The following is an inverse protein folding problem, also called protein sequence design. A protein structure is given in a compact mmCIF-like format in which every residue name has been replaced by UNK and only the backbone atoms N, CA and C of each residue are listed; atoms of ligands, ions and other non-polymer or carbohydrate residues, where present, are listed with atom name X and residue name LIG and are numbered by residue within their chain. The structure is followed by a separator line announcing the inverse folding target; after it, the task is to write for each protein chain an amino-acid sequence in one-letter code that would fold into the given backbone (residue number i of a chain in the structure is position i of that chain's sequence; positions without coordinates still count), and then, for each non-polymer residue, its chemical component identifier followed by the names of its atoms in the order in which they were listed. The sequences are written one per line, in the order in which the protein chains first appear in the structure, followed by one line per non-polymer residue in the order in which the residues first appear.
data_IF_722677441838
#
_entry.id   IF_722677441838
#
_cell.length_a   1.000
_cell.length_b   1.000
_cell.length_c   1.000
_cell.angle_alpha   90.00
_cell.angle_beta   90.00
_cell.angle_gamma   90.00
#
_symmetry.space_group_name_H-M   'P 1'
#
loop_
_entity.id
_entity.type
_entity.pdbx_description
1 polymer ?
#
# COMPACT_ATOMS: atom_id res chain seq x y z
N UNK A 1 6.98 -22.63 19.85
CA UNK A 1 5.91 -23.03 19.18
C UNK A 1 4.14 -22.25 19.18
N UNK A 2 3.96 -22.03 18.10
CA UNK A 2 3.18 -20.70 17.76
C UNK A 2 2.03 -21.17 17.65
N UNK A 3 0.83 -20.73 18.94
CA UNK A 3 -0.47 -20.79 19.29
C UNK A 3 -1.57 -19.62 18.69
N UNK A 4 -2.76 -20.56 18.21
CA UNK A 4 -3.87 -19.45 17.85
C UNK A 4 -4.46 -19.68 18.88
N UNK A 5 -5.49 -18.45 19.23
CA UNK A 5 -6.49 -18.77 20.54
C UNK A 5 -7.28 -17.85 19.89
N UNK A 6 -8.58 -18.11 20.60
CA UNK A 6 -9.83 -17.29 19.84
C UNK A 6 -10.07 -16.22 21.36
N UNK A 7 -10.24 -15.16 19.91
CA UNK A 7 -10.21 -14.06 21.07
C UNK A 7 -11.41 -13.88 22.64
N UNK A 8 -11.34 -13.30 23.52
CA UNK A 8 -12.37 -13.67 24.78
C UNK A 8 -13.11 -13.03 24.11
N UNK A 9 -14.69 -13.39 24.16
CA UNK A 9 -16.25 -12.85 23.75
C UNK A 9 -16.20 -11.33 24.24
N UNK A 10 -15.61 -9.82 23.60
CA UNK A 10 -15.91 -8.91 24.63
C UNK A 10 -17.39 -8.71 23.92
N UNK A 11 -17.39 -7.04 24.17
CA UNK A 11 -18.55 -6.57 24.09
C UNK A 11 -18.41 -5.25 22.55
N UNK A 12 -18.86 -5.70 21.20
CA UNK A 12 -18.93 -4.58 20.34
C UNK A 12 -18.08 -5.58 19.31
N UNK A 13 -17.78 -4.39 18.16
CA UNK A 13 -17.32 -4.88 17.21
C UNK A 13 -15.46 -4.30 17.19
N UNK A 14 -14.71 -5.02 16.20
CA UNK A 14 -12.93 -5.13 16.88
C UNK A 14 -12.77 -3.99 16.26
N UNK A 15 -11.64 -3.01 16.93
CA UNK A 15 -11.15 -1.99 16.06
C UNK A 15 -10.50 -2.29 14.78
N UNK A 16 -10.49 -1.11 13.95
CA UNK A 16 -10.05 -1.52 12.80
C UNK A 16 -11.04 -2.48 11.99
N UNK A 17 -11.80 -3.07 12.30
CA UNK A 17 -12.68 -3.93 11.07
C UNK A 17 -13.21 -3.23 10.30
N UNK A 18 -13.26 -4.37 9.10
CA UNK A 18 -14.54 -3.88 7.64
C UNK A 18 -15.77 -3.35 8.39
N UNK A 19 -15.83 -3.98 9.42
CA UNK A 19 -17.58 -4.08 9.74
C UNK A 19 -18.38 -2.82 10.77
N UNK A 20 -17.30 -1.93 11.04
CA UNK A 20 -17.45 -0.65 11.69
C UNK A 20 -17.66 0.37 10.77
N UNK A 21 -18.86 1.05 11.64
CA UNK A 21 -19.44 2.36 10.94
C UNK A 21 -18.08 3.14 10.56
N UNK A 22 -18.15 3.80 9.88
CA UNK A 22 -16.76 4.50 8.65
C UNK A 22 -16.51 6.15 10.15
N UNK A 23 -15.31 6.12 10.21
CA UNK A 23 -14.76 7.30 11.09
C UNK A 23 -14.70 8.17 9.94
N UNK A 24 -14.50 9.70 10.34
CA UNK A 24 -13.98 10.41 9.16
C UNK A 24 -12.49 10.23 8.95
N UNK A 25 -11.70 8.31 9.03
CA UNK A 25 -10.51 8.53 8.52
C UNK A 25 -10.86 6.59 7.41
N UNK A 26 -12.25 6.45 8.14
CA UNK A 26 -12.49 4.87 7.42
C UNK A 26 -13.39 5.08 6.12
N UNK A 27 -14.01 6.37 5.59
CA UNK A 27 -14.64 6.99 4.74
C UNK A 27 -14.82 6.43 3.09
N UNK A 28 -13.16 6.22 2.69
CA UNK A 28 -12.44 5.78 2.18
C UNK A 28 -12.59 3.99 1.85
N UNK A 29 -12.90 3.60 3.05
CA UNK A 29 -12.46 2.03 3.32
C UNK A 29 -13.61 1.23 1.59
N UNK A 30 -12.70 0.71 1.03
CA UNK A 30 -13.79 -0.14 0.46
C UNK A 30 -15.52 -1.09 0.84
N UNK A 31 -15.85 -1.10 -0.09
CA UNK A 31 -17.77 -1.91 0.94
C UNK A 31 -16.82 -3.21 1.42
N UNK A 32 -17.29 -3.68 2.51
CA UNK A 32 -17.44 -5.36 2.98
C UNK A 32 -17.89 -5.80 2.90
N UNK A 33 -17.94 -6.77 1.59
CA UNK A 33 -19.19 -7.76 1.19
C UNK A 33 -19.75 -8.45 1.92
N UNK A 34 -20.82 -9.10 1.70
CA UNK A 34 -21.73 -9.84 2.66
C UNK A 34 -21.52 -11.75 2.52
N UNK A 35 -20.98 -11.66 1.53
CA UNK A 35 -20.32 -12.73 1.19
C UNK A 35 -18.35 -13.14 2.10
N UNK A 36 -18.27 -12.10 2.80
CA UNK A 36 -16.86 -12.23 3.40
C UNK A 36 -17.16 -12.32 5.03
N UNK A 37 -16.50 -12.99 5.70
CA UNK A 37 -16.53 -12.78 6.80
C UNK A 37 -15.70 -12.25 7.72
N UNK A 38 -15.13 -10.93 8.67
CA UNK A 38 -13.70 -11.72 9.60
C UNK A 38 -14.23 -11.86 10.97
N UNK A 39 -13.42 -12.62 10.70
CA UNK A 39 -12.80 -12.91 12.51
C UNK A 39 -11.33 -12.65 12.92
N UNK A 40 -11.58 -12.32 14.15
CA UNK A 40 -10.41 -12.29 15.11
C UNK A 40 -9.56 -13.31 16.01
N UNK A 41 -8.46 -12.75 16.26
CA UNK A 41 -7.71 -14.18 17.02
C UNK A 41 -6.89 -13.59 17.61
N UNK A 42 -5.82 -14.24 18.38
CA UNK A 42 -4.89 -13.71 19.27
C UNK A 42 -3.77 -15.01 18.46
N UNK A 43 -2.05 -14.75 18.31
CA UNK A 43 -1.21 -15.51 18.13
C UNK A 43 -0.45 -15.50 18.95
N UNK A 44 0.10 -16.43 19.81
CA UNK A 44 1.23 -16.26 21.07
C UNK A 44 2.25 -17.16 20.41
N UNK A 45 3.08 -16.48 20.78
CA UNK A 45 4.39 -17.17 20.41
C UNK A 45 5.86 -16.51 21.48
N UNK A 46 7.06 -16.62 20.75
CA UNK A 46 8.01 -16.23 21.59
C UNK A 46 8.99 -15.86 20.08
N UNK A 47 9.48 -14.16 20.31
CA UNK A 47 10.50 -13.72 19.36
C UNK A 47 11.62 -13.35 20.07
N UNK A 48 12.57 -12.80 18.79
CA UNK A 48 13.49 -12.54 19.02
C UNK A 48 13.69 -11.08 18.91
N UNK A 49 14.67 -10.43 19.31
CA UNK A 49 15.09 -8.98 18.88
C UNK A 49 16.21 -9.27 18.04
N UNK A 50 16.56 -8.19 17.12
CA UNK A 50 17.17 -8.11 16.34
C UNK A 50 18.15 -6.85 16.38
N UNK A 51 19.00 -6.86 15.80
CA UNK A 51 20.15 -5.46 15.62
C UNK A 51 21.00 -5.20 14.49
N UNK A 52 20.96 -4.33 13.93
CA UNK A 52 21.81 -4.12 12.44
C UNK A 52 21.13 -3.16 11.31
N UNK A 53 21.85 -3.16 10.53
CA UNK A 53 20.99 -2.26 9.58
C UNK A 53 19.87 -3.32 9.10
N UNK A 54 18.89 -2.23 8.17
CA UNK A 54 17.92 -2.92 7.50
C UNK A 54 18.51 -3.99 6.28
N UNK A 55 19.67 -3.24 5.79
CA UNK A 55 20.07 -4.36 5.10
C UNK A 55 21.21 -5.10 5.35
N UNK A 56 21.31 -6.53 5.34
CA UNK A 56 22.24 -7.14 5.52
C UNK A 56 21.37 -8.25 6.65
N UNK A 57 22.59 -9.54 6.74
CA UNK A 57 21.90 -10.58 7.51
C UNK A 57 21.51 -9.92 9.10
N UNK A 58 20.53 -10.39 9.43
CA UNK A 58 19.89 -9.60 10.73
C UNK A 58 20.64 -10.50 11.66
N UNK A 59 20.94 -9.61 12.98
CA UNK A 59 21.81 -10.21 13.89
C UNK A 59 20.34 -10.05 15.10
N UNK A 60 20.63 -11.60 16.01
CA UNK A 60 20.09 -11.86 17.10
C UNK A 60 20.26 -11.17 17.99
N UNK A 61 20.03 -10.25 19.36
CA UNK A 61 20.74 -9.85 19.97
C UNK A 61 19.86 -9.95 21.55
N UNK A 62 18.53 -10.63 21.50
CA UNK A 62 18.30 -11.75 22.36
C UNK A 62 17.09 -12.78 22.09
N UNK A 63 16.51 -13.70 22.83
CA UNK A 63 15.43 -14.66 22.01
C UNK A 63 14.31 -14.87 23.50
N UNK A 64 13.58 -15.57 22.67
CA UNK A 64 12.62 -16.29 23.84
C UNK A 64 11.66 -15.43 24.29
N UNK A 65 11.68 -13.68 23.86
CA UNK A 65 10.29 -12.87 24.70
C UNK A 65 9.26 -13.48 24.13
N UNK A 66 8.20 -13.58 24.63
CA UNK A 66 6.75 -14.02 25.03
C UNK A 66 6.06 -12.85 24.18
N UNK A 67 5.05 -12.73 23.18
CA UNK A 67 4.32 -12.07 22.44
C UNK A 67 2.84 -12.60 22.36
N UNK A 68 1.97 -12.23 22.62
CA UNK A 68 0.51 -12.41 22.09
C UNK A 68 0.21 -11.35 21.66
N UNK A 69 -0.13 -11.41 20.30
CA UNK A 69 -0.72 -10.48 19.16
C UNK A 69 -2.06 -10.89 18.91
N UNK A 70 -2.65 -9.56 18.18
CA UNK A 70 -3.76 -9.50 17.35
C UNK A 70 -3.65 -9.87 16.15
N UNK A 71 -4.71 -10.93 15.44
CA UNK A 71 -4.72 -11.08 14.11
C UNK A 71 -6.30 -11.09 13.73
N UNK A 72 -6.27 -10.14 12.42
CA UNK A 72 -7.61 -10.15 11.97
C UNK A 72 -7.70 -10.83 10.67
N UNK A 73 -8.46 -12.17 10.91
CA UNK A 73 -8.90 -12.73 9.87
C UNK A 73 -10.07 -12.67 8.57
N UNK A 74 -10.03 -11.89 7.01
CA UNK A 74 -11.23 -11.60 6.13
C UNK A 74 -11.31 -12.43 5.06
N UNK A 75 -12.35 -13.14 4.68
CA UNK A 75 -12.18 -14.54 4.01
C UNK A 75 -13.49 -14.75 3.44
N UNK A 76 -13.81 -15.52 2.24
CA UNK A 76 -14.96 -15.51 1.71
C UNK A 76 -15.60 -16.70 2.50
N UNK A 77 -17.25 -16.48 2.83
CA UNK A 77 -18.42 -17.66 3.65
C UNK A 77 -18.03 -18.57 3.08
N UNK A 78 -18.42 -18.67 1.58
CA UNK A 78 -17.94 -20.10 1.21
C UNK A 78 -16.90 -20.54 0.72
N UNK A 79 -15.98 -21.56 1.19
CA UNK A 79 -14.77 -22.10 1.16
C UNK A 79 -14.59 -22.11 -0.29
N UNK A 80 -15.67 -22.84 -1.37
CA UNK A 80 -15.36 -23.03 -3.03
C UNK A 80 -14.94 -21.98 -3.88
N UNK A 81 -15.54 -20.49 -3.06
CA UNK A 81 -15.20 -19.08 -3.63
C UNK A 81 -13.36 -19.08 -3.34
N UNK A 82 -12.69 -19.76 -2.31
CA UNK A 82 -11.26 -19.15 -1.84
C UNK A 82 -10.37 -19.62 -3.52
N UNK A 83 -9.97 -18.97 -3.51
CA UNK A 83 -8.84 -18.57 -4.53
C UNK A 83 -7.96 -19.62 -4.27
N UNK A 84 -7.63 -19.67 -2.93
CA UNK A 84 -5.95 -20.22 -2.22
C UNK A 84 -5.11 -19.35 -2.21
N UNK A 85 -5.31 -17.89 -2.34
CA UNK A 85 -3.91 -16.70 -2.41
C UNK A 85 -4.89 -16.15 -0.89
N UNK A 86 -3.49 -15.63 0.31
CA UNK A 86 -3.70 -14.93 1.05
C UNK A 86 -3.05 -13.68 1.26
N UNK A 87 -3.36 -12.40 1.54
CA UNK A 87 -2.70 -11.06 1.36
C UNK A 87 -1.97 -10.93 3.48
N UNK A 88 -1.06 -11.18 3.48
CA UNK A 88 -0.79 -10.47 5.13
C UNK A 88 -0.28 -9.09 4.78
N UNK A 89 -1.12 -8.75 5.64
CA UNK A 89 -0.78 -7.37 6.20
C UNK A 89 -0.28 -6.68 7.47
N UNK A 90 1.24 -5.95 7.39
CA UNK A 90 1.11 -5.59 9.44
C UNK A 90 0.32 -4.66 9.24
N UNK A 91 -0.05 -4.44 9.85
CA UNK A 91 -1.24 -2.69 10.30
C UNK A 91 -0.39 -1.70 10.05
N UNK A 92 -0.58 -0.67 9.72
CA UNK A 92 0.08 0.40 9.21
C UNK A 92 -0.47 1.26 10.55
N UNK A 93 0.88 1.95 11.33
CA UNK A 93 0.74 2.48 12.70
C UNK A 93 1.42 3.98 13.07
N UNK A 94 0.88 4.44 11.44
CA UNK A 94 1.64 6.28 11.54
C UNK A 94 0.67 6.72 12.70
N UNK A 95 -0.17 6.89 12.85
CA UNK A 95 -0.86 7.69 13.75
C UNK A 95 -1.23 6.84 15.30
N UNK A 96 -0.23 6.26 15.31
CA UNK A 96 -0.12 5.13 17.25
C UNK A 96 -1.35 3.85 17.13
N UNK A 97 -2.16 3.66 16.22
CA UNK A 97 -3.37 2.77 16.04
C UNK A 97 -3.17 1.69 14.91
N UNK A 98 -3.57 1.22 14.96
CA UNK A 98 -3.59 0.02 14.01
C UNK A 98 -4.45 0.42 12.45
N UNK A 99 -3.93 0.27 11.47
CA UNK A 99 -4.96 0.53 10.16
C UNK A 99 -4.18 -0.48 8.85
N UNK A 100 -5.75 -1.03 8.55
CA UNK A 100 -5.73 -1.28 7.28
C UNK A 100 -5.15 -0.92 6.07
N UNK A 101 -4.03 -0.10 5.79
CA UNK A 101 -4.02 0.55 5.39
C UNK A 101 -3.89 0.43 3.23
N UNK A 102 -3.20 -0.98 3.02
CA UNK A 102 -3.60 -1.47 2.22
C UNK A 102 -4.54 -2.09 1.79
N UNK A 103 -5.34 -2.78 2.60
CA UNK A 103 -6.68 -3.04 2.51
C UNK A 103 -8.01 -1.88 1.74
N UNK A 104 -7.16 -0.84 1.90
CA UNK A 104 -7.59 0.68 1.40
C UNK A 104 -7.55 0.78 0.36
N UNK A 105 -6.62 0.36 -0.53
CA UNK A 105 -6.56 0.01 -1.98
C UNK A 105 -7.22 -0.88 -2.81
N UNK A 106 -6.68 -2.80 -1.81
CA UNK A 106 -6.91 -3.91 -2.72
C UNK A 106 -8.17 -4.24 -1.87
N UNK A 107 -8.60 -4.14 -1.06
CA UNK A 107 -10.20 -4.77 -0.73
C UNK A 107 -11.00 -5.37 -2.07
N UNK A 108 -11.23 -4.21 -2.39
CA UNK A 108 -12.62 -4.22 -3.53
C UNK A 108 -11.91 -6.23 -4.51
N UNK A 109 -10.76 -5.81 -4.61
CA UNK A 109 -9.90 -6.50 -5.83
C UNK A 109 -9.88 -8.20 -4.94
N UNK A 110 -9.20 -8.12 -3.69
CA UNK A 110 -9.37 -9.07 -2.86
C UNK A 110 -10.77 -10.00 -3.08
N UNK A 111 -11.72 -9.54 -2.67
CA UNK A 111 -13.32 -9.93 -2.58
C UNK A 111 -13.79 -10.13 -3.71
N UNK A 112 -13.38 -9.45 -4.50
CA UNK A 112 -14.27 -10.17 -6.12
C UNK A 112 -13.34 -11.27 -6.43
N UNK A 113 -12.02 -11.51 -5.99
CA UNK A 113 -11.25 -12.73 -6.47
C UNK A 113 -11.26 -13.62 -5.24
N UNK A 114 -12.16 -13.67 -4.34
CA UNK A 114 -12.09 -14.71 -3.21
C UNK A 114 -10.61 -14.96 -2.31
N UNK A 115 -10.09 -13.67 -2.54
CA UNK A 115 -8.89 -13.59 -1.59
C UNK A 115 -8.96 -13.28 -0.19
N UNK A 116 -8.39 -14.34 0.24
CA UNK A 116 -8.06 -14.03 2.08
C UNK A 116 -7.05 -13.08 2.43
N UNK A 117 -7.37 -11.81 3.37
CA UNK A 117 -6.63 -11.13 3.95
C UNK A 117 -6.39 -11.30 5.45
N UNK A 118 -4.92 -11.14 6.08
CA UNK A 118 -4.56 -11.28 7.43
C UNK A 118 -4.04 -10.10 7.92
N UNK A 119 -4.82 -9.22 8.96
CA UNK A 119 -3.72 -8.14 9.20
C UNK A 119 -3.34 -8.44 10.27
N UNK A 120 -2.10 -8.20 10.73
CA UNK A 120 -1.46 -8.34 12.16
C UNK A 120 -0.91 -7.38 13.04
N UNK A 121 -1.00 -6.79 14.22
CA UNK A 121 -0.77 -5.75 15.06
C UNK A 121 0.66 -6.23 15.31
N UNK A 122 1.65 -5.36 14.95
CA UNK A 122 3.28 -5.66 15.18
C UNK A 122 3.65 -4.73 16.12
N UNK A 123 3.12 -3.88 16.65
CA UNK A 123 3.87 -2.46 17.95
C UNK A 123 3.13 -3.05 19.01
N UNK A 124 4.07 -2.50 19.97
CA UNK A 124 3.56 -2.78 21.31
C UNK A 124 2.48 -1.25 21.55
N UNK A 125 2.77 -0.65 20.61
CA UNK A 125 2.11 1.27 21.16
C UNK A 125 0.96 0.84 20.50
N UNK A 126 0.45 -0.01 19.46
CA UNK A 126 -0.77 -0.38 19.23
C UNK A 126 -1.31 -1.25 19.63
N UNK A 127 -0.93 -2.12 20.67
CA UNK A 127 -1.30 -3.19 21.12
C UNK A 127 -1.63 -2.59 23.24
N UNK A 128 -0.90 -1.51 22.93
CA UNK A 128 -1.35 -0.95 24.19
C UNK A 128 -2.69 -0.03 24.04
N UNK A 129 -2.52 1.04 22.85
CA UNK A 129 -4.19 1.61 22.25
C UNK A 129 -5.42 0.33 22.18
N UNK A 130 -4.92 -0.55 21.91
CA UNK A 130 -6.26 -1.68 21.90
C UNK A 130 -6.32 -1.98 23.24
N UNK A 131 -5.68 -2.57 24.10
CA UNK A 131 -5.98 -2.47 25.56
C UNK A 131 -6.65 -1.20 26.17
N UNK A 132 -6.53 -0.18 25.73
CA UNK A 132 -7.01 1.08 26.07
C UNK A 132 -8.61 1.46 25.69
N UNK A 133 -9.02 0.76 24.58
CA UNK A 133 -10.03 0.65 23.85
C UNK A 133 -10.86 -0.43 24.90
N UNK A 134 -10.24 -1.04 24.37
CA UNK A 134 -11.41 -2.02 25.45
C UNK A 134 -10.08 -3.52 26.22
N UNK A 135 -10.29 -3.44 27.38
CA UNK A 135 -9.81 -4.01 27.94
C UNK A 135 -10.02 -5.11 28.26
N UNK A 136 -10.97 -5.43 28.32
CA UNK A 136 -11.54 -6.74 28.59
C UNK A 136 -11.36 -7.62 27.14
N UNK A 137 -11.31 -7.39 25.86
CA UNK A 137 -11.26 -7.95 24.87
C UNK A 137 -9.75 -8.41 24.74
N UNK A 138 -9.08 -7.40 24.77
CA UNK A 138 -7.49 -7.44 24.31
C UNK A 138 -6.48 -7.66 25.90
N UNK A 139 -7.07 -8.22 26.73
CA UNK A 139 -6.67 -8.50 28.59
C UNK A 139 -5.54 -8.94 27.82
N UNK A 140 -5.71 -10.43 27.56
CA UNK A 140 -4.24 -11.26 26.96
C UNK A 140 -3.44 -10.57 26.14
N UNK A 141 -3.50 -9.32 25.25
CA UNK A 141 -2.71 -8.86 24.62
C UNK A 141 -1.82 -8.20 24.65
N UNK A 142 -0.52 -8.69 24.28
CA UNK A 142 0.77 -8.73 24.93
C UNK A 142 1.90 -8.64 24.22
N UNK A 143 2.82 -7.58 23.83
CA UNK A 143 3.59 -7.09 22.83
C UNK A 143 4.33 -6.00 23.58
N UNK A 144 5.70 -6.57 24.54
CA UNK A 144 6.71 -6.24 24.85
C UNK A 144 7.53 -5.29 24.79
N UNK A 145 7.73 -5.28 23.13
CA UNK A 145 8.51 -3.93 22.77
C UNK A 145 8.57 -4.19 21.15
N UNK A 146 8.11 -3.25 19.87
CA UNK A 146 8.27 -2.93 18.86
C UNK A 146 9.40 -3.63 18.44
N UNK A 147 10.51 -4.00 18.71
CA UNK A 147 11.88 -4.80 18.37
C UNK A 147 11.39 -6.73 18.00
N UNK A 148 10.12 -6.74 18.32
CA UNK A 148 9.38 -8.04 18.60
C UNK A 148 8.92 -8.35 16.71
N UNK A 149 8.31 -7.02 16.36
CA UNK A 149 7.66 -7.20 14.56
C UNK A 149 7.83 -8.06 13.47
N UNK A 150 9.33 -7.93 13.33
CA UNK A 150 10.01 -9.03 12.70
C UNK A 150 9.79 -10.93 12.93
N UNK A 151 9.61 -11.30 13.78
CA UNK A 151 9.17 -12.38 14.42
C UNK A 151 7.45 -12.51 14.24
N UNK A 152 7.12 -11.20 14.80
CA UNK A 152 5.55 -11.78 14.54
C UNK A 152 4.94 -11.45 13.13
N UNK A 153 5.66 -10.86 12.33
CA UNK A 153 5.55 -11.15 10.78
C UNK A 153 5.92 -12.33 10.42
N UNK A 154 6.96 -12.89 10.20
CA UNK A 154 7.37 -14.34 9.99
C UNK A 154 6.66 -15.24 11.06
N UNK A 155 6.03 -15.46 11.70
CA UNK A 155 5.10 -16.00 12.82
C UNK A 155 3.82 -16.64 12.17
N UNK A 156 3.10 -15.49 11.30
CA UNK A 156 2.08 -15.42 10.66
C UNK A 156 2.31 -15.98 9.36
N UNK A 157 3.25 -15.55 8.71
CA UNK A 157 3.14 -16.10 7.35
C UNK A 157 3.72 -17.60 7.82
N UNK A 158 4.19 -17.88 8.66
CA UNK A 158 4.75 -19.31 9.09
C UNK A 158 3.85 -20.33 9.04
N UNK A 159 2.43 -19.63 10.08
CA UNK A 159 1.61 -20.43 10.72
C UNK A 159 0.38 -20.85 9.33
N UNK A 160 0.18 -19.53 8.50
CA UNK A 160 -0.83 -19.67 7.53
C UNK A 160 -0.07 -20.71 6.37
N UNK A 161 1.40 -20.96 6.09
CA UNK A 161 1.54 -21.88 5.73
C UNK A 161 1.61 -23.36 5.94
N UNK A 162 1.91 -23.63 7.10
CA UNK A 162 1.69 -25.05 7.88
C UNK A 162 0.09 -25.34 8.05
N UNK A 163 -0.57 -24.42 8.09
CA UNK A 163 -2.00 -24.71 8.20
C UNK A 163 -2.79 -25.64 9.57
N UNK A 164 -3.53 -26.36 9.54
CA UNK A 164 -3.78 -27.08 10.18
C UNK A 164 -5.16 -26.20 11.62
N UNK A 165 -4.87 -26.78 12.69
CA UNK A 165 -5.98 -26.21 13.65
C UNK A 165 -4.96 -24.78 14.17
N UNK A 166 -3.89 -24.67 13.95
CA UNK A 166 -3.22 -23.67 14.40
C UNK A 166 -3.07 -21.71 13.61
N UNK A 167 -3.92 -22.28 12.48
CA UNK A 167 -3.68 -20.87 11.27
C UNK A 167 -5.58 -20.81 11.19
N UNK A 168 -5.25 -19.38 11.24
CA UNK A 168 -6.69 -18.49 11.38
C UNK A 168 -7.81 -19.26 10.18
N UNK A 169 -6.82 -19.66 9.14
CA UNK A 169 -7.66 -20.48 7.77
C UNK A 169 -7.80 -21.43 8.32
N UNK A 170 -7.85 -22.63 9.02
CA UNK A 170 -7.99 -23.53 8.89
C UNK A 170 -8.87 -24.44 8.41
N UNK A 171 -9.79 -24.10 7.85
CA UNK A 171 -10.75 -24.61 6.98
C UNK A 171 -10.87 -24.17 5.52
N UNK A 172 -9.11 -23.59 5.00
CA UNK A 172 -9.33 -23.20 3.75
C UNK A 172 -7.58 -23.72 3.15
N UNK A 173 -7.77 -23.97 1.96
CA UNK A 173 -6.63 -24.63 0.95
C UNK A 173 -5.86 -23.72 0.99
N UNK A 174 -5.07 -22.92 1.74
CA UNK A 174 -3.76 -21.92 0.85
C UNK A 174 -2.68 -22.40 1.01
N UNK A 175 -2.58 -21.81 -0.64
CA UNK A 175 -1.98 -22.19 -1.32
C UNK A 175 -0.37 -21.25 -1.67
N UNK A 176 -1.08 -19.90 -1.58
CA UNK A 176 0.31 -18.70 -2.08
C UNK A 176 -0.32 -17.23 -0.45
N UNK A 177 1.00 -17.12 0.20
CA UNK A 177 1.12 -16.05 1.14
C UNK A 177 1.64 -15.19 0.59
N UNK A 178 1.33 -13.59 0.35
CA UNK A 178 1.98 -12.65 0.17
C UNK A 178 1.95 -11.65 1.44
N UNK A 179 3.23 -10.64 1.40
CA UNK A 179 3.41 -9.73 2.68
C UNK A 179 3.52 -8.33 1.63
N UNK A 180 2.37 -7.64 2.16
CA UNK A 180 2.23 -6.05 1.74
C UNK A 180 2.08 -5.15 2.48
N UNK A 181 2.18 -4.14 2.35
CA UNK A 181 1.58 -2.97 2.88
C UNK A 181 1.86 -1.35 2.31
N UNK A 182 1.21 -0.58 2.81
CA UNK A 182 1.04 0.44 2.31
C UNK A 182 1.78 1.77 3.23
N UNK A 183 2.53 2.78 2.32
CA UNK A 183 3.35 4.09 3.55
C UNK A 183 3.88 3.28 5.11
N UNK A 184 3.21 2.87 6.27
CA UNK A 184 4.35 2.62 7.37
C UNK A 184 4.44 1.30 6.99
N UNK A 185 3.34 0.54 6.83
CA UNK A 185 3.40 -0.80 6.63
C UNK A 185 4.22 -1.19 5.31
N UNK A 186 4.02 -0.87 4.31
CA UNK A 186 4.93 -0.78 3.07
C UNK A 186 6.55 -0.66 3.38
N UNK A 187 6.99 0.42 4.30
CA UNK A 187 8.10 0.54 4.46
C UNK A 187 8.78 -1.57 5.59
N UNK A 188 8.11 -1.51 6.22
CA UNK A 188 8.00 -2.79 7.25
C UNK A 188 8.38 -3.94 6.34
N UNK A 189 7.56 -3.87 5.09
CA UNK A 189 7.49 -5.02 4.23
C UNK A 189 8.55 -4.79 3.48
N UNK A 190 9.23 -3.66 3.21
CA UNK A 190 10.45 -3.70 2.44
C UNK A 190 11.24 -3.92 3.74
N UNK A 191 11.24 -3.69 4.70
CA UNK A 191 12.71 -4.18 5.84
C UNK A 191 12.45 -5.89 5.40
N UNK A 192 11.52 -6.53 5.58
CA UNK A 192 10.95 -7.67 5.35
C UNK A 192 11.23 -8.61 4.46
N UNK A 193 11.11 -7.81 3.31
CA UNK A 193 11.61 -8.34 2.19
C UNK A 193 12.83 -8.40 1.59
N UNK A 194 13.70 -7.48 2.53
CA UNK A 194 15.36 -7.08 2.60
C UNK A 194 15.86 -8.23 3.51
N UNK A 195 16.06 -8.05 4.57
CA UNK A 195 16.50 -8.74 5.79
C UNK A 195 16.12 -10.22 6.33
N UNK A 196 14.77 -10.41 6.05
CA UNK A 196 14.01 -11.92 5.97
C UNK A 196 13.65 -12.90 4.80
N UNK A 197 14.25 -11.96 4.03
CA UNK A 197 12.82 -12.64 2.48
C UNK A 197 13.11 -14.16 1.87
N UNK A 198 14.37 -14.10 2.04
CA UNK A 198 14.97 -15.21 1.79
C UNK A 198 14.74 -16.69 2.37
N UNK A 199 14.61 -16.31 3.84
CA UNK A 199 14.50 -17.57 4.83
C UNK A 199 12.63 -16.91 5.37
N UNK A 200 12.02 -16.88 4.47
CA UNK A 200 10.49 -16.58 4.62
C UNK A 200 9.69 -17.77 4.01
N UNK A 201 8.52 -17.55 5.18
CA UNK A 201 7.08 -18.01 3.96
C UNK A 201 6.17 -17.82 3.52
N UNK A 202 6.67 -16.26 2.83
CA UNK A 202 6.19 -15.77 1.69
C UNK A 202 6.59 -15.72 0.50
N UNK A 203 5.20 -16.24 -0.52
CA UNK A 203 5.62 -16.17 -1.88
C UNK A 203 5.91 -15.24 -2.91
N UNK A 204 5.79 -13.73 -2.47
CA UNK A 204 6.18 -12.38 -2.87
C UNK A 204 5.62 -11.64 -1.76
N UNK A 205 6.53 -10.08 -2.32
CA UNK A 205 6.31 -8.69 -1.38
C UNK A 205 5.71 -7.96 -2.28
N UNK A 206 5.12 -6.67 -1.60
CA UNK A 206 4.11 -5.51 -2.07
C UNK A 206 4.36 -4.48 -1.26
N UNK A 207 5.74 -3.95 -1.17
CA UNK A 207 5.93 -2.48 -0.43
C UNK A 207 4.81 -1.72 -1.63
N UNK A 208 4.09 -1.00 -0.47
CA UNK A 208 3.36 -0.01 -2.00
C UNK A 208 4.15 1.65 -0.91
N UNK A 209 4.14 2.40 -1.64
CA UNK A 209 3.90 3.96 -1.36
C UNK A 209 5.81 3.93 0.17
N UNK A 210 6.45 3.18 0.26
CA UNK A 210 7.59 3.20 1.55
C UNK A 210 8.38 4.80 1.16
N UNK A 211 8.41 5.19 0.25
CA UNK A 211 9.41 6.38 -0.09
C UNK A 211 10.75 5.96 0.25
N UNK A 212 11.52 5.22 -0.48
CA UNK A 212 12.75 4.56 -0.23
C UNK A 212 12.86 3.96 1.44
N UNK A 213 12.26 3.88 2.34
CA UNK A 213 12.19 3.94 3.64
C UNK A 213 12.16 2.58 3.51
N UNK A 214 13.23 2.08 4.91
CA UNK A 214 13.44 0.77 5.32
C UNK A 214 13.00 1.00 7.33
N UNK A 215 12.53 0.21 8.26
CA UNK A 215 12.61 0.58 9.58
C UNK A 215 13.70 -0.54 9.65
N UNK A 216 14.72 0.56 10.52
CA UNK A 216 15.76 -0.35 11.48
C UNK A 216 15.55 -1.54 12.04
N UNK A 217 16.07 -2.81 11.79
CA UNK A 217 15.88 -3.81 12.65
C UNK A 217 15.43 -4.20 14.39
N UNK A 218 16.44 -3.11 14.93
CA UNK A 218 16.21 -2.06 16.05
C UNK A 218 15.09 -1.23 15.83
N UNK A 219 13.72 -1.45 16.12
CA UNK A 219 12.46 -0.63 15.93
C UNK A 219 12.40 0.60 16.97
N UNK A 220 12.83 0.55 17.97
CA UNK A 220 12.83 0.81 19.05
C UNK A 220 11.48 1.44 19.13
N UNK A 221 11.38 3.04 20.04
CA UNK A 221 10.16 3.74 20.25
C UNK A 221 9.97 4.97 19.44
N UNK A 222 8.51 5.22 19.32
CA UNK A 222 8.27 6.12 18.53
C UNK A 222 8.35 6.38 16.80
N UNK A 223 8.46 7.20 15.82
CA UNK A 223 9.14 6.68 14.73
C UNK A 223 9.95 6.46 13.87
N UNK A 224 10.80 5.53 13.56
CA UNK A 224 12.16 5.18 13.36
C UNK A 224 12.98 6.07 12.75
N UNK A 225 14.10 6.17 13.05
CA UNK A 225 14.98 6.73 11.52
C UNK A 225 15.06 6.23 10.49
N UNK A 226 14.27 6.00 9.80
CA UNK A 226 14.46 5.09 8.26
C UNK A 226 16.47 5.41 7.63
N UNK A 227 15.88 3.90 7.59
CA UNK A 227 17.19 4.15 6.45
C UNK A 227 16.85 3.51 5.00
N UNK A 228 17.55 3.94 4.02
CA UNK A 228 17.21 4.06 2.51
C UNK A 228 18.07 3.30 1.91
N UNK A 229 17.83 2.38 1.41
CA UNK A 229 18.73 1.18 0.65
C UNK A 229 17.18 0.84 -0.96
N UNK A 230 17.55 0.53 -2.00
CA UNK A 230 16.83 -0.57 -3.10
C UNK A 230 16.95 -2.09 -2.43
N UNK A 231 15.63 -2.47 -2.76
CA UNK A 231 15.57 -4.06 -2.18
C UNK A 231 15.93 -5.24 -2.93
N UNK A 232 16.58 -5.61 -2.06
CA UNK A 232 17.30 -6.88 -3.15
C UNK A 232 17.36 -7.89 -2.31
N UNK A 233 17.60 -9.28 -2.90
CA UNK A 233 17.77 -10.38 -2.05
C UNK A 233 17.02 -10.93 -1.46
N UNK A 234 15.43 -10.57 -1.72
CA UNK A 234 14.11 -10.69 -1.11
C UNK A 234 13.99 -12.32 -1.21
N UNK A 235 14.40 -12.88 -2.36
CA UNK A 235 14.47 -14.45 -3.09
C UNK A 235 12.70 -14.97 -3.49
N UNK A 236 11.98 -14.07 -3.16
CA UNK A 236 10.76 -14.16 -4.27
C UNK A 236 10.55 -13.15 -4.39
N UNK A 237 9.85 -12.79 -5.92
CA UNK A 237 9.36 -11.93 -6.71
C UNK A 237 8.88 -10.54 -5.53
N UNK A 238 9.07 -9.10 -5.77
CA UNK A 238 9.14 -8.31 -5.92
C UNK A 238 8.48 -7.40 -6.11
N UNK A 239 7.16 -6.77 -6.18
CA UNK A 239 6.52 -5.83 -7.15
C UNK A 239 6.60 -4.22 -5.90
N UNK A 240 7.35 -3.43 -6.42
CA UNK A 240 7.28 -2.02 -5.54
C UNK A 240 6.46 -0.92 -6.02
N UNK A 241 5.43 -0.09 -5.28
CA UNK A 241 4.82 0.88 -5.99
C UNK A 241 5.01 2.05 -5.35
N UNK A 242 5.71 3.39 -5.65
CA UNK A 242 5.68 4.79 -5.51
C UNK A 242 4.96 5.85 -6.04
N UNK A 243 4.14 6.38 -5.30
CA UNK A 243 3.75 7.35 -5.83
C UNK A 243 4.89 8.28 -5.79
N UNK A 244 4.49 9.82 -7.38
CA UNK A 244 5.42 10.75 -7.20
C UNK A 244 6.01 11.15 -6.19
N UNK A 245 4.88 11.85 -5.37
CA UNK A 245 5.43 12.63 -3.61
C UNK A 245 6.80 11.71 -2.96
N UNK A 246 6.51 9.86 -3.21
CA UNK A 246 7.33 9.05 -2.76
C UNK A 246 8.61 9.03 -2.91
N UNK A 247 8.47 9.40 -4.52
CA UNK A 247 10.00 9.26 -5.60
C UNK A 247 10.63 10.57 -5.15
N UNK A 248 10.10 11.76 -5.26
CA UNK A 248 10.66 13.38 -4.89
C UNK A 248 11.26 13.25 -3.93
N UNK A 249 10.71 12.75 -2.75
CA UNK A 249 10.84 12.70 -1.46
C UNK A 249 10.77 14.26 -1.16
N UNK A 250 11.01 14.61 0.26
CA UNK A 250 10.70 15.65 1.01
C UNK A 250 11.37 15.72 2.29
N UNK A 251 11.41 17.27 2.32
CA UNK A 251 12.89 17.65 3.83
C UNK A 251 11.83 18.36 4.95
N UNK A 252 12.24 18.26 6.08
CA UNK A 252 11.69 19.05 7.07
C UNK A 252 12.67 19.90 8.17
N UNK A 253 12.41 20.91 8.80
CA UNK A 253 13.57 20.97 9.59
C UNK A 253 14.85 20.11 10.54
N UNK A 254 15.49 19.56 9.70
CA UNK A 254 15.91 18.73 10.85
C UNK A 254 16.01 16.91 10.05
N UNK A 255 15.40 16.84 9.60
CA UNK A 255 14.71 15.29 8.30
C UNK A 255 14.83 15.42 6.81
N UNK A 256 15.02 14.74 6.50
CA UNK A 256 14.90 14.28 4.97
C UNK A 256 14.71 13.00 4.93
N UNK A 257 13.60 12.90 3.25
CA UNK A 257 13.29 11.43 3.09
C UNK A 257 13.85 12.08 1.26
N UNK A 258 14.89 11.09 1.02
CA UNK A 258 15.61 11.47 -0.51
C UNK A 258 14.71 10.80 -1.34
N UNK A 259 13.53 10.33 -1.51
CA UNK A 259 12.73 9.78 -2.01
C UNK A 259 12.89 8.77 -3.09
N UNK A 260 12.12 7.81 -3.24
CA UNK A 260 12.62 6.20 -4.46
C UNK A 260 13.38 7.34 -5.34
N UNK A 261 13.55 8.21 -5.42
CA UNK A 261 14.84 8.32 -6.86
C UNK A 261 16.12 8.03 -6.24
N UNK A 262 16.28 8.37 -5.29
CA UNK A 262 17.48 8.32 -4.41
C UNK A 262 18.08 6.57 -4.54
N UNK A 263 17.39 5.83 -4.33
CA UNK A 263 17.73 4.20 -4.54
C UNK A 263 16.80 3.40 -5.48
N UNK A 264 16.70 4.34 -7.09
CA UNK A 264 16.88 3.36 -8.17
C UNK A 264 17.21 2.34 -8.21
N UNK A 265 16.70 1.30 -8.72
CA UNK A 265 17.64 0.47 -9.63
C UNK A 265 16.65 -0.47 -10.42
N UNK A 266 17.42 -0.91 -11.63
CA UNK A 266 16.74 -1.70 -12.78
C UNK A 266 15.88 -2.94 -12.13
N UNK A 267 14.63 -2.95 -12.96
CA UNK A 267 13.81 -4.26 -12.80
C UNK A 267 14.76 -5.55 -13.46
N UNK A 268 14.01 -6.40 -12.62
CA UNK A 268 14.45 -7.64 -12.66
C UNK A 268 13.50 -9.44 -13.01
N UNK A 269 13.92 -9.78 -14.36
CA UNK A 269 13.26 -11.24 -14.12
C UNK A 269 13.93 -12.43 -13.53
N UNK A 270 15.18 -12.11 -13.10
CA UNK A 270 15.73 -13.14 -13.34
C UNK A 270 15.67 -13.93 -12.04
N UNK A 271 15.64 -15.23 -11.75
CA UNK A 271 15.27 -15.92 -10.62
C UNK A 271 15.83 -15.51 -9.40
N UNK A 272 15.81 -15.27 -8.08
CA UNK A 272 16.46 -14.90 -6.80
C UNK A 272 16.26 -12.92 -7.10
N UNK A 273 16.39 -12.47 -8.13
CA UNK A 273 16.30 -11.41 -8.06
C UNK A 273 15.23 -10.81 -8.96
N UNK A 274 14.18 -11.08 -8.54
CA UNK A 274 12.56 -10.70 -9.47
C UNK A 274 12.08 -9.59 -8.83
N UNK A 275 12.24 -8.07 -9.62
CA UNK A 275 11.71 -6.79 -8.67
C UNK A 275 11.42 -6.18 -10.00
N UNK A 276 10.22 -5.85 -9.24
CA UNK A 276 9.15 -4.47 -10.59
C UNK A 276 9.34 -3.23 -9.96
N UNK A 277 9.56 -2.18 -10.41
CA UNK A 277 9.39 -0.84 -9.40
C UNK A 277 8.62 -0.20 -10.21
N UNK A 278 7.30 0.42 -9.92
CA UNK A 278 6.45 1.44 -10.91
C UNK A 278 6.28 2.63 -10.02
N UNK A 279 6.43 3.58 -10.35
CA UNK A 279 6.14 5.36 -10.28
C UNK A 279 5.63 5.84 -11.02
N UNK A 280 4.34 6.12 -10.19
CA UNK A 280 3.21 6.88 -10.51
C UNK A 280 3.29 8.05 -10.67
N UNK A 281 3.30 8.87 -11.97
CA UNK A 281 3.47 9.89 -11.88
C UNK A 281 1.88 10.42 -11.74
N UNK A 282 1.79 11.79 -11.02
CA UNK A 282 0.48 12.55 -11.09
C UNK A 282 0.59 12.23 -9.28
N UNK A 283 0.56 10.81 -9.38
CA UNK A 283 -0.25 10.33 -7.58
C UNK A 283 0.63 10.98 -6.46
N UNK A 284 0.20 11.47 -5.61
CA UNK A 284 0.60 11.41 -3.90
C UNK A 284 0.23 10.48 -3.42
N UNK A 285 1.54 10.54 -2.05
CA UNK A 285 1.15 9.48 -0.87
C UNK A 285 -0.20 9.62 -0.24
N UNK A 286 -0.57 10.37 0.12
CA UNK A 286 -2.39 10.75 0.24
C UNK A 286 -3.03 11.36 -0.47
N UNK A 287 -4.14 11.25 -1.20
CA UNK A 287 -4.92 12.13 -1.51
C UNK A 287 -5.15 13.80 -0.79
N UNK A 288 -5.34 13.68 0.12
CA UNK A 288 -5.05 15.20 1.37
C UNK A 288 -5.05 14.69 2.54
N UNK A 289 -4.21 15.44 2.95
CA UNK A 289 -4.13 15.72 4.75
C UNK A 289 -4.84 16.15 4.95
N UNK A 290 -5.43 16.57 6.50
CA UNK A 290 -5.66 17.55 6.94
C UNK A 290 -5.34 18.54 7.47
N UNK A 291 -5.80 19.98 7.26
CA UNK A 291 -4.63 21.46 7.56
C UNK A 291 -3.57 21.40 6.12
N UNK A 292 -3.74 20.58 5.23
CA UNK A 292 -3.26 21.34 3.62
C UNK A 292 -3.85 22.11 3.17
N UNK A 293 -3.56 22.63 1.90
CA UNK A 293 -3.72 23.45 0.95
C UNK A 293 -4.54 22.59 -0.05
N UNK A 294 -5.43 23.34 -0.57
CA UNK A 294 -6.15 23.13 -2.05
C UNK A 294 -7.15 21.70 -1.93
N UNK A 295 -7.61 21.42 -3.04
CA UNK A 295 -8.66 20.50 -3.30
C UNK A 295 -7.69 19.32 -3.20
N UNK A 296 -8.19 18.29 -2.62
CA UNK A 296 -7.05 16.92 -2.55
C UNK A 296 -7.11 16.32 -3.67
N UNK A 297 -6.40 15.63 -4.01
CA UNK A 297 -5.87 15.25 -5.19
C UNK A 297 -7.02 13.91 -5.63
N UNK A 298 -7.67 13.99 -6.62
CA UNK A 298 -9.04 12.87 -7.21
C UNK A 298 -7.93 11.56 -7.80
N UNK A 299 -6.52 11.56 -7.96
CA UNK A 299 -5.50 10.84 -9.03
C UNK A 299 -5.85 9.49 -8.35
N UNK A 300 -6.02 8.33 -9.52
CA UNK A 300 -6.48 6.92 -8.38
C UNK A 300 -5.84 5.95 -8.45
N UNK A 301 -5.14 6.35 -7.60
CA UNK A 301 -3.73 5.74 -6.81
C UNK A 301 -4.42 4.37 -6.89
N UNK A 302 -5.24 3.89 -6.15
CA UNK A 302 -5.76 2.52 -5.78
C UNK A 302 -5.75 1.88 -6.90
N UNK A 303 -6.17 2.08 -7.67
CA UNK A 303 -6.33 1.34 -9.68
C UNK A 303 -5.29 0.87 -9.77
N UNK A 304 -4.49 1.73 -9.58
CA UNK A 304 -2.54 1.39 -10.15
C UNK A 304 -2.11 0.08 -8.53
N UNK A 305 -2.03 0.60 -8.02
CA UNK A 305 -1.95 -0.57 -6.86
C UNK A 305 -2.56 -1.75 -6.65
N UNK A 306 -3.60 -1.56 -7.22
CA UNK A 306 -4.30 -2.87 -7.45
C UNK A 306 -3.93 -4.19 -8.80
N UNK A 307 -3.39 -3.46 -9.99
CA UNK A 307 -3.26 -3.53 -10.95
C UNK A 307 -1.27 -4.06 -10.40
N UNK A 308 -0.80 -3.20 -9.62
CA UNK A 308 0.60 -4.02 -9.29
C UNK A 308 0.62 -5.10 -8.26
N UNK A 309 -0.42 -5.25 -7.48
CA UNK A 309 -0.59 -6.27 -7.07
C UNK A 309 -1.08 -7.53 -8.00
N UNK A 310 -2.25 -7.33 -8.35
CA UNK A 310 -2.30 -8.29 -9.66
C UNK A 310 -1.59 -8.97 -10.40
N UNK A 311 -0.35 -7.88 -10.97
CA UNK A 311 0.95 -8.56 -11.77
C UNK A 311 1.47 -9.41 -10.53
N UNK A 312 1.90 -9.08 -9.63
CA UNK A 312 2.83 -9.95 -8.58
C UNK A 312 1.87 -11.05 -8.67
N UNK A 313 0.87 -11.16 -8.20
CA UNK A 313 0.23 -13.07 -8.29
C UNK A 313 0.38 -13.89 -9.52
N UNK A 314 -0.14 -13.06 -10.71
CA UNK A 314 0.75 -13.65 -11.55
C UNK A 314 1.85 -14.27 -11.83
N UNK A 315 3.22 -13.22 -11.33
CA UNK A 315 4.24 -13.96 -10.90
C UNK A 315 4.39 -15.03 -10.77
N UNK A 316 4.40 -14.99 -9.46
CA UNK A 316 4.06 -16.10 -8.82
C UNK A 316 3.25 -17.13 -9.16
N UNK A 317 2.29 -16.91 -9.25
CA UNK A 317 1.55 -18.15 -9.73
C UNK A 317 1.75 -19.24 -10.99
N UNK A 318 1.77 -18.03 -11.95
CA UNK A 318 2.15 -18.09 -13.44
C UNK A 318 3.43 -18.04 -14.37
N UNK A 319 4.08 -17.59 -13.59
CA UNK A 319 5.41 -17.13 -13.94
C UNK A 319 5.29 -16.31 -14.92
N UNK A 320 4.52 -14.98 -15.18
CA UNK A 320 4.46 -14.04 -15.95
C UNK A 320 4.96 -12.82 -15.38
N UNK A 321 6.04 -12.46 -15.87
CA UNK A 321 6.90 -11.01 -15.58
C UNK A 321 5.46 -9.74 -15.46
N UNK A 322 5.88 -9.17 -14.85
CA UNK A 322 4.88 -7.94 -14.65
C UNK A 322 5.04 -6.66 -15.60
N UNK A 323 4.75 -6.39 -16.43
CA UNK A 323 5.37 -5.09 -17.49
C UNK A 323 6.50 -4.35 -17.36
N UNK A 324 7.33 -3.90 -17.70
CA UNK A 324 8.40 -2.55 -17.52
C UNK A 324 7.89 -1.41 -17.29
N UNK A 325 8.31 -0.75 -16.62
CA UNK A 325 7.48 0.81 -16.53
C UNK A 325 8.91 2.17 -16.78
N UNK A 326 8.81 3.01 -17.59
CA UNK A 326 9.30 4.36 -18.12
C UNK A 326 9.40 4.54 -16.07
N UNK A 327 10.74 5.06 -15.78
CA UNK A 327 10.72 6.38 -14.57
C UNK A 327 10.71 7.35 -14.90
N UNK A 328 9.95 8.29 -13.91
CA UNK A 328 10.02 9.62 -13.76
C UNK A 328 11.30 9.96 -14.11
N UNK A 329 10.65 11.07 -15.17
CA UNK A 329 11.68 11.97 -15.83
C UNK A 329 12.46 13.32 -14.65
N UNK A 330 13.62 13.29 -13.77
CA UNK A 330 13.75 14.09 -13.09
C UNK A 330 14.42 15.46 -13.85
N UNK A 331 13.95 16.68 -13.01
CA UNK A 331 14.87 17.71 -13.49
C UNK A 331 16.25 18.22 -12.79
N UNK A 332 15.92 17.88 -11.44
CA UNK A 332 16.62 17.85 -10.21
C UNK A 332 17.03 16.38 -9.43
N UNK A 333 18.03 15.81 -9.55
CA UNK A 333 18.23 14.58 -9.13
C UNK A 333 18.95 15.27 -7.62
N UNK A 334 18.41 15.68 -6.51
CA UNK A 334 19.56 16.46 -5.51
C UNK A 334 18.72 15.17 -3.78
N UNK A 335 19.48 16.31 -2.61
CA UNK A 335 18.51 15.72 -1.46
C UNK A 335 17.27 15.18 -1.65
N UNK A 336 16.50 16.34 -2.43
CA UNK A 336 15.10 15.49 -2.96
C UNK A 336 15.27 16.01 -4.47
N UNK A 337 14.46 14.99 -5.25
CA UNK A 337 14.01 14.68 -6.24
C UNK A 337 13.31 15.89 -6.83
N UNK A 338 13.27 16.56 -7.96
CA UNK A 338 11.82 17.47 -8.54
C UNK A 338 11.55 16.70 -10.33
N UNK A 339 10.34 16.20 -10.07
CA UNK A 339 10.09 15.92 -11.48
C UNK A 339 10.14 16.74 -12.75
N UNK A 340 11.05 16.61 -14.01
CA UNK A 340 10.48 17.46 -14.82
C UNK A 340 8.62 17.26 -15.54
N UNK A 341 8.55 18.10 -15.90
CA UNK A 341 7.25 18.56 -16.06
C UNK A 341 6.27 18.43 -17.60
N UNK A 342 5.51 18.22 -17.95
CA UNK A 342 4.88 18.70 -19.33
C UNK A 342 4.77 20.23 -19.66
N UNK A 343 3.86 20.56 -20.46
CA UNK A 343 3.43 22.15 -20.87
C UNK A 343 1.91 22.00 -19.61
N UNK A 344 1.28 20.99 -19.15
CA UNK A 344 0.25 21.26 -18.55
C UNK A 344 0.76 21.39 -16.99
N UNK A 345 2.29 20.71 -16.78
CA UNK A 345 2.98 20.72 -15.30
C UNK A 345 2.41 19.53 -14.58
N UNK A 346 2.03 18.06 -15.53
CA UNK A 346 2.19 16.83 -14.90
C UNK A 346 3.70 16.26 -15.56
N UNK A 347 3.57 15.63 -14.23
CA UNK A 347 5.12 14.65 -14.12
C UNK A 347 5.42 14.28 -15.68
N UNK A 348 6.97 13.45 -15.96
CA UNK A 348 6.55 13.32 -17.47
C UNK A 348 7.27 11.95 -17.40
N UNK A 349 6.77 10.99 -17.72
CA UNK A 349 7.61 9.62 -17.72
C UNK A 349 6.78 8.57 -16.16
N UNK A 350 7.27 7.85 -16.11
CA UNK A 350 6.71 6.73 -14.93
C UNK A 350 5.75 6.07 -15.58
N UNK A 351 4.68 4.92 -15.00
CA UNK A 351 3.68 3.95 -15.78
C UNK A 351 2.99 4.97 -16.61
N UNK A 352 2.44 4.74 -17.68
CA UNK A 352 1.87 4.77 -18.42
C UNK A 352 0.45 5.30 -18.00
N UNK A 353 -0.42 6.55 -18.09
CA UNK A 353 -1.41 7.14 -17.10
C UNK A 353 -2.63 7.74 -18.15
N UNK A 354 -3.66 7.29 -18.22
CA UNK A 354 -4.44 8.46 -19.30
C UNK A 354 -5.09 9.29 -18.45
N UNK A 355 -4.61 9.55 -17.27
CA UNK A 355 -4.78 10.95 -16.53
C UNK A 355 -4.09 11.82 -16.69
N UNK A 356 -2.45 11.48 -17.59
CA UNK A 356 -1.34 12.27 -18.16
C UNK A 356 -1.46 12.60 -19.47
N UNK A 357 -2.09 11.39 -19.95
CA UNK A 357 -2.31 11.47 -21.64
C UNK A 357 -2.66 12.07 -22.08
N UNK A 358 -4.22 12.31 -21.54
CA UNK A 358 -5.26 12.78 -21.86
C UNK A 358 -5.65 13.60 -20.53
N UNK A 359 -4.97 14.51 -19.77
CA UNK A 359 -5.40 15.21 -18.92
C UNK A 359 -6.26 16.10 -19.03
N UNK A 360 -7.22 16.67 -17.61
CA UNK A 360 -8.23 17.63 -17.42
C UNK A 360 -7.82 18.37 -16.27
N UNK A 361 -6.34 17.83 -15.59
CA UNK A 361 -5.90 18.87 -14.63
C UNK A 361 -4.67 18.36 -14.73
N UNK A 362 -4.01 19.56 -13.67
CA UNK A 362 -2.51 19.17 -13.12
C UNK A 362 -3.04 18.73 -11.74
N UNK A 363 -2.06 17.88 -12.07
CA UNK A 363 -2.05 16.50 -10.17
C UNK A 363 -0.58 17.52 -9.69
N UNK A 364 -1.06 18.03 -8.50
CA UNK A 364 0.65 18.37 -7.50
C UNK A 364 0.61 17.28 -6.76
N UNK A 365 1.40 16.45 -6.77
CA UNK A 365 2.11 15.27 -5.85
C UNK A 365 2.75 16.06 -4.55
N UNK A 366 2.75 17.50 -4.24
CA UNK A 366 2.68 17.43 -2.80
C UNK A 366 2.06 19.15 -2.77
N UNK A 367 1.48 19.31 -1.06
CA UNK A 367 1.08 20.72 -0.68
C UNK A 367 1.96 21.61 0.19
N UNK A 368 0.99 21.92 0.11
CA UNK A 368 1.52 23.20 1.47
C UNK A 368 0.69 23.46 2.65
N UNK A 369 0.63 24.28 3.58
CA UNK A 369 2.05 24.92 4.25
C UNK A 369 2.50 23.51 5.26
N UNK A 370 3.81 23.46 4.69
CA UNK A 370 4.56 22.89 5.67
C UNK A 370 4.79 21.01 5.26
N UNK A 371 5.72 20.45 6.33
CA UNK A 371 6.29 19.17 5.62
C UNK A 371 5.84 17.70 5.73
N UNK A 372 4.36 17.74 6.42
CA UNK A 372 3.57 17.01 6.25
C UNK A 372 2.65 16.89 4.95
N UNK A 373 2.23 18.31 4.13
CA UNK A 373 1.65 18.67 3.34
C UNK A 373 2.80 17.97 2.22
N UNK A 374 3.83 17.59 2.08
CA UNK A 374 4.46 17.05 1.43
C UNK A 374 3.98 15.73 0.97
N UNK A 375 3.04 14.88 1.58
CA UNK A 375 2.50 13.62 1.50
C UNK A 375 1.13 13.63 0.65
N UNK A 376 0.92 15.17 1.06
CA UNK A 376 -0.12 15.34 0.13
C UNK A 376 -0.31 15.81 -0.91
N UNK A 377 -1.72 15.49 -1.86
CA UNK A 377 -1.73 15.89 -3.37
C UNK A 377 -2.65 17.39 -3.25
N UNK A 378 -2.85 17.95 -4.64
CA UNK A 378 -3.61 18.93 -4.90
C UNK A 378 -3.48 18.45 -6.23
N UNK A 379 -5.12 18.94 -6.97
CA UNK A 379 -5.95 19.03 -8.50
C UNK A 379 -5.86 20.19 -8.46
N UNK A 380 -5.40 20.85 -10.11
CA UNK A 380 -5.71 21.70 -10.24
C UNK A 380 -6.23 21.72 -11.42
N UNK A 381 -7.77 21.80 -12.05
CA UNK A 381 -8.35 21.87 -13.03
C UNK A 381 -7.99 22.68 -14.36
N UNK A 382 -7.55 22.11 -15.29
CA UNK A 382 -6.73 22.99 -16.45
C UNK A 382 -8.18 24.03 -16.85
N UNK A 383 -7.53 25.38 -17.61
CA UNK A 383 -8.50 26.26 -17.91
C UNK A 383 -9.60 25.97 -18.91
N UNK A 384 -10.84 26.52 -19.37
CA UNK A 384 -11.58 25.87 -20.51
C UNK A 384 -10.93 26.05 -21.80
N UNK A 385 -10.53 26.91 -21.94
CA UNK A 385 -9.27 27.38 -22.85
C UNK A 385 -8.17 26.78 -23.43
N UNK A 386 -7.80 26.13 -22.23
CA UNK A 386 -6.44 25.16 -22.93
C UNK A 386 -6.97 23.76 -22.87
N UNK A 387 -8.56 23.68 -22.71
CA UNK A 387 -9.14 22.01 -22.86
C UNK A 387 -9.65 22.13 -24.09
N UNK A 388 -10.42 23.51 -24.27
CA UNK A 388 -10.80 23.26 -25.59
C UNK A 388 -9.88 23.76 -26.67
N UNK A 389 -8.83 24.67 -26.68
CA UNK A 389 -7.48 24.37 -27.74
C UNK A 389 -7.10 22.69 -27.46
N UNK A 390 -6.90 22.07 -26.76
CA UNK A 390 -6.51 20.82 -26.35
C UNK A 390 -7.60 19.70 -27.36
N UNK A 391 -8.62 19.59 -26.74
CA UNK A 391 -9.66 18.96 -27.62
C UNK A 391 -10.71 19.24 -28.24
N UNK A 392 -10.69 20.53 -28.37
CA UNK A 392 -12.09 21.17 -28.84
C UNK A 392 -13.49 20.90 -28.33
N UNK A 393 -13.66 19.65 -27.85
CA UNK A 393 -15.22 19.60 -27.49
C UNK A 393 -15.07 18.29 -26.50
N UNK A 394 -15.70 18.14 -25.64
CA UNK A 394 -15.86 17.25 -24.78
C UNK A 394 -16.08 15.66 -25.22
N UNK A 395 -16.36 15.58 -26.70
CA UNK A 395 -16.87 14.14 -27.42
C UNK A 395 -15.77 13.51 -27.45
N UNK A 396 -14.40 14.51 -28.26
CA UNK A 396 -13.09 14.64 -28.51
C UNK A 396 -12.33 14.02 -27.21
N UNK A 397 -12.30 14.71 -25.94
CA UNK A 397 -11.77 14.32 -24.41
C UNK A 397 -12.02 13.30 -24.33
N UNK A 398 -13.30 12.38 -24.44
CA UNK A 398 -13.83 11.37 -23.88
C UNK A 398 -13.22 9.81 -24.72
N UNK A 399 -12.92 10.56 -25.80
CA UNK A 399 -12.45 9.61 -26.68
C UNK A 399 -11.03 9.21 -26.91
N UNK A 400 -10.18 10.71 -26.71
CA UNK A 400 -8.80 10.05 -26.19
C UNK A 400 -8.56 9.07 -25.41
N UNK A 401 -9.33 9.91 -23.97
CA UNK A 401 -9.34 9.14 -23.08
C UNK A 401 -9.37 7.47 -22.78
N UNK A 402 -10.29 7.48 -23.27
CA UNK A 402 -10.63 6.02 -23.29
C UNK A 402 -9.81 5.16 -24.13
N UNK A 403 -9.30 5.86 -25.65
CA UNK A 403 -8.08 5.13 -25.90
C UNK A 403 -7.25 5.14 -25.32
N UNK A 404 -6.13 5.64 -24.51
CA UNK A 404 -5.24 5.89 -23.60
C UNK A 404 -5.93 4.53 -22.29
N UNK A 405 -6.76 4.52 -21.48
CA UNK A 405 -6.98 4.01 -20.68
C UNK A 405 -7.55 2.51 -21.16
N UNK A 406 -8.21 2.44 -22.15
CA UNK A 406 -7.89 0.68 -23.04
C UNK A 406 -6.37 0.68 -23.13
N UNK A 407 -5.69 1.34 -23.46
CA UNK A 407 -4.29 1.10 -23.73
C UNK A 407 -3.17 0.78 -22.56
N UNK A 408 -3.47 1.42 -21.30
CA UNK A 408 -2.94 0.92 -20.13
C UNK A 408 -3.35 -0.45 -19.51
N UNK A 409 -4.83 -0.39 -20.02
CA UNK A 409 -5.44 -1.96 -19.16
C UNK A 409 -4.30 -3.21 -19.85
N UNK A 410 -4.68 -3.12 -21.14
CA UNK A 410 -3.68 -3.86 -22.68
C UNK A 410 -2.34 -4.07 -22.01
N UNK A 411 -1.88 -2.97 -21.65
CA UNK A 411 -0.66 -3.15 -20.71
C UNK A 411 -0.23 -3.55 -20.15
N UNK A 412 -1.31 -3.67 -19.37
CA UNK A 412 -1.16 -4.27 -17.79
C UNK A 412 -0.78 -3.14 -16.73
N UNK A 413 -1.16 -2.35 -16.57
CA UNK A 413 -1.25 -1.12 -15.48
C UNK A 413 -2.34 -0.92 -15.21
N UNK A 414 -3.37 -0.75 -15.44
CA UNK A 414 -4.59 -0.95 -14.82
C UNK A 414 -5.75 -2.16 -15.39
N UNK A 415 -6.15 -2.42 -14.22
CA UNK A 415 -7.29 -3.92 -14.29
C UNK A 415 -8.75 -3.48 -15.29
N UNK A 416 -9.32 -4.41 -15.77
CA UNK A 416 -10.22 -4.27 -17.05
C UNK A 416 -11.17 -4.27 -16.04
N UNK A 417 -11.65 -4.07 -14.90
CA UNK A 417 -12.48 -4.30 -13.78
C UNK A 417 -12.77 -3.10 -13.55
N UNK A 418 -11.73 -1.87 -13.03
CA UNK A 418 -11.84 -0.60 -12.92
C UNK A 418 -12.25 0.20 -13.87
N UNK A 419 -12.49 -0.30 -15.56
CA UNK A 419 -12.78 0.62 -16.55
C UNK A 419 -14.05 1.70 -16.28
N UNK A 420 -14.71 0.77 -15.81
CA UNK A 420 -16.27 1.56 -15.98
C UNK A 420 -16.02 2.63 -14.99
N UNK A 421 -15.54 2.58 -13.74
CA UNK A 421 -15.77 3.20 -12.75
C UNK A 421 -14.44 4.47 -13.37
N UNK A 422 -13.67 4.16 -13.66
CA UNK A 422 -12.76 5.30 -14.18
C UNK A 422 -13.42 6.38 -15.21
N UNK A 423 -14.11 5.55 -16.32
CA UNK A 423 -14.62 5.80 -17.09
C UNK A 423 -15.97 7.06 -16.67
N UNK A 424 -16.74 6.74 -15.81
CA UNK A 424 -17.97 7.03 -14.78
C UNK A 424 -17.03 8.52 -14.00
N UNK A 425 -16.19 8.38 -13.58
CA UNK A 425 -15.37 9.65 -13.08
C UNK A 425 -14.81 10.47 -13.53
N UNK A 426 -13.96 10.19 -14.55
CA UNK A 426 -13.62 11.18 -15.44
C UNK A 426 -14.40 11.99 -16.34
N UNK A 427 -15.56 10.78 -16.98
CA UNK A 427 -16.75 11.39 -17.40
C UNK A 427 -17.63 12.60 -16.52
N UNK A 428 -17.89 12.44 -15.74
CA UNK A 428 -17.99 13.45 -14.75
C UNK A 428 -17.31 15.03 -14.26
N UNK A 429 -16.22 14.34 -14.08
CA UNK A 429 -15.64 15.77 -14.45
C UNK A 429 -14.85 16.16 -15.67
N UNK A 430 -14.99 15.66 -16.49
CA UNK A 430 -14.98 16.06 -18.06
C UNK A 430 -16.34 16.94 -18.31
N UNK A 431 -17.36 16.94 -17.77
CA UNK A 431 -18.77 17.61 -17.99
C UNK A 431 -18.52 18.76 -17.19
N UNK A 432 -17.92 18.86 -16.13
CA UNK A 432 -17.45 19.85 -14.67
C UNK A 432 -16.73 21.15 -16.11
N UNK A 433 -15.53 20.30 -16.47
CA UNK A 433 -14.59 20.59 -17.27
C UNK A 433 -15.09 21.75 -18.40
N UNK A 434 -15.63 21.02 -19.25
CA UNK A 434 -16.36 21.49 -20.19
C UNK A 434 -18.05 22.49 -20.21
N UNK A 435 -18.26 22.92 -19.14
CA UNK A 435 -19.44 23.88 -18.55
C UNK A 435 -18.85 25.51 -18.66
N UNK A 436 -19.13 25.86 -19.84
CA UNK A 436 -18.66 27.17 -20.18
C UNK A 436 -19.20 27.86 -18.73
N UNK A 437 -18.50 28.39 -17.99
CA UNK A 437 -18.67 29.37 -16.47
C UNK A 437 -18.56 30.71 -17.51
N UNK A 438 -20.35 31.24 -16.88
CA UNK A 438 -20.81 32.23 -17.58
C UNK A 438 -19.79 33.19 -16.57
N UNK A 439 -19.01 34.00 -17.24
CA UNK A 439 -18.05 35.20 -16.85
C UNK A 439 -19.35 35.56 -15.76
N UNK A 440 -19.01 36.28 -14.50
CA UNK A 440 -19.98 37.18 -13.67
C UNK A 440 -19.98 38.48 -14.34
N UNK A 441 -20.88 38.95 -14.88
CA UNK A 441 -21.21 40.26 -15.98
C UNK A 441 -20.55 41.19 -15.27
#
# INVERSE_FOLDING_TARGET
MTRLLAIPRGSGVPETSATRPPSGFDEDLPEFSTDYTEVEYLLAGTANRYSGPAIGPPTVVSDGHRYVTRVLARYPNDPSRFSGRVVVEPFNTTYGVDRDALWLHVGGLLQAQGDAWIGITERATSATQLKGADPRRYADLEIGSNDLAWDLIRAIGRTLREGGEHSPLRHLPVRHVYLGGYSQSGVDTATFAVAFGALSAYDGYFPASHAASLTPLAVGEGLPLFEYAPIRGAGAPVVEIQPQSDVEGFGVDGFVNPGGASVRRADGDEPGDRFRLYEIAGAPHAAMIPGCDGEGSSFPMSAFVRAALRNLFRWVEDGIAPPSAPRIALRVDGQVAEADVDRFGNAIGGVPSPFLDAPLARYDAHSAPGPLCKLAGREVPLPYEVLAERYGDLQTYLAEFTISLDATIRAGYLLKEDRAELLKDQTAKAHAAFARTAAPA
#
